data_IF_174638845657
#
_entry.id   IF_174638845657
#
_cell.length_a   1.000
_cell.length_b   1.000
_cell.length_c   1.000
_cell.angle_alpha   90.00
_cell.angle_beta   90.00
_cell.angle_gamma   90.00
#
_symmetry.space_group_name_H-M   'P 1'
#
loop_
_entity.id
_entity.type
_entity.pdbx_description
1 polymer ?
#
# COMPACT_ATOMS: atom_id res chain seq x y z
N UNK A 1 -3.35 -31.64 21.08
CA UNK A 1 -2.97 -29.34 20.52
C UNK A 1 -2.31 -29.57 21.54
N UNK A 2 -0.65 -29.23 21.06
CA UNK A 2 0.27 -28.40 22.09
C UNK A 2 0.27 -27.22 21.88
N UNK A 3 -0.12 -26.53 23.34
CA UNK A 3 -0.21 -25.27 23.09
C UNK A 3 1.24 -24.88 23.02
N UNK A 4 1.57 -23.67 21.61
CA UNK A 4 3.34 -23.30 21.90
C UNK A 4 3.54 -22.32 23.06
N UNK A 5 3.54 -22.43 23.88
CA UNK A 5 4.16 -21.50 25.16
C UNK A 5 5.91 -20.98 25.27
N UNK A 6 5.93 -19.85 24.34
CA UNK A 6 7.20 -19.09 24.53
C UNK A 6 7.51 -18.66 25.60
N UNK A 7 7.82 -19.61 26.68
CA UNK A 7 8.62 -19.15 27.89
C UNK A 7 9.39 -18.22 27.51
N UNK A 8 9.43 -17.00 27.73
CA UNK A 8 10.99 -16.07 27.70
C UNK A 8 10.80 -15.83 29.78
N UNK A 9 12.04 -17.32 29.67
CA UNK A 9 12.84 -16.67 30.95
C UNK A 9 13.52 -15.68 31.61
N UNK A 10 13.15 -14.96 32.66
CA UNK A 10 13.51 -13.49 32.58
C UNK A 10 15.25 -13.76 33.11
N UNK A 11 15.51 -14.66 33.32
CA UNK A 11 16.85 -14.71 34.18
C UNK A 11 17.94 -15.10 32.78
N UNK A 12 17.41 -15.35 31.82
CA UNK A 12 18.44 -15.09 30.44
C UNK A 12 18.50 -13.99 29.78
N UNK A 13 18.04 -13.35 30.30
CA UNK A 13 17.99 -11.57 29.13
C UNK A 13 19.48 -11.21 29.44
N UNK A 14 20.87 -11.62 28.89
CA UNK A 14 22.13 -10.96 28.72
C UNK A 14 21.49 -10.34 27.28
N UNK A 15 22.82 -9.42 26.65
CA UNK A 15 22.80 -8.62 25.24
C UNK A 15 23.02 -9.34 24.44
N UNK A 16 23.73 -10.74 24.90
CA UNK A 16 23.78 -11.88 23.32
C UNK A 16 22.41 -12.36 23.05
N UNK A 17 21.65 -12.50 24.24
CA UNK A 17 20.52 -13.47 23.94
C UNK A 17 19.21 -12.28 23.56
N UNK A 18 19.11 -11.80 24.28
CA UNK A 18 18.42 -10.39 23.03
C UNK A 18 19.10 -10.09 21.46
N UNK A 19 20.38 -10.35 21.31
CA UNK A 19 20.94 -9.79 19.95
C UNK A 19 20.26 -11.49 19.06
N UNK A 20 20.29 -12.36 19.43
CA UNK A 20 20.23 -13.59 18.98
C UNK A 20 18.62 -13.93 18.76
N UNK A 21 17.56 -13.66 19.74
CA UNK A 21 16.14 -13.24 19.64
C UNK A 21 15.78 -12.64 18.51
N UNK A 22 16.12 -10.99 18.57
CA UNK A 22 16.05 -10.26 17.39
C UNK A 22 16.39 -10.72 15.90
N UNK A 23 17.75 -11.10 16.10
CA UNK A 23 18.09 -11.86 14.78
C UNK A 23 17.57 -13.37 13.74
N UNK A 24 16.93 -13.51 14.97
CA UNK A 24 15.91 -15.24 14.33
C UNK A 24 14.70 -14.90 14.37
N UNK A 25 13.94 -13.80 14.95
CA UNK A 25 12.50 -13.70 15.08
C UNK A 25 11.62 -13.83 13.76
N UNK A 26 12.46 -12.98 12.52
CA UNK A 26 11.49 -13.24 11.41
C UNK A 26 11.72 -15.05 10.91
N UNK A 27 12.40 -15.88 11.24
CA UNK A 27 11.92 -17.10 10.68
C UNK A 27 11.42 -18.28 11.87
N UNK A 28 11.22 -17.65 13.11
CA UNK A 28 10.43 -17.94 13.56
C UNK A 28 8.85 -17.78 13.58
N UNK A 29 8.69 -16.29 13.39
CA UNK A 29 7.65 -16.12 12.80
C UNK A 29 7.15 -16.30 11.64
N UNK A 30 8.15 -16.80 10.51
CA UNK A 30 7.19 -17.25 9.32
C UNK A 30 7.23 -19.03 9.72
N UNK A 31 8.12 -19.74 10.20
CA UNK A 31 7.40 -21.37 10.76
C UNK A 31 6.22 -21.48 11.45
N UNK A 32 6.00 -20.66 12.30
CA UNK A 32 4.67 -20.60 13.16
C UNK A 32 3.62 -20.63 12.13
N UNK A 33 3.54 -19.30 11.29
CA UNK A 33 2.86 -18.72 10.42
C UNK A 33 2.39 -19.79 9.13
N UNK A 34 3.60 -20.40 8.72
CA UNK A 34 3.16 -21.24 7.88
C UNK A 34 3.31 -22.65 7.79
N UNK A 35 3.73 -23.48 8.87
CA UNK A 35 3.99 -24.85 9.26
C UNK A 35 3.11 -25.17 10.64
N UNK A 36 2.57 -24.28 11.31
CA UNK A 36 2.08 -24.59 12.57
C UNK A 36 0.49 -24.26 12.57
N UNK A 37 0.49 -22.88 11.75
CA UNK A 37 -1.10 -22.48 11.37
C UNK A 37 -1.63 -23.21 10.65
N UNK A 38 -0.63 -23.32 9.66
CA UNK A 38 -1.23 -23.86 7.98
C UNK A 38 -1.32 -22.80 7.11
N UNK A 39 -0.92 -21.47 7.53
CA UNK A 39 -1.56 -20.22 6.58
C UNK A 39 -0.59 -20.51 5.43
N UNK A 40 -1.26 -20.17 4.23
CA UNK A 40 -0.30 -20.13 3.18
C UNK A 40 -0.16 -18.69 2.70
N UNK A 41 1.01 -18.28 2.60
CA UNK A 41 1.91 -17.39 1.74
C UNK A 41 1.15 -16.33 0.74
N UNK A 42 -0.25 -16.74 0.29
CA UNK A 42 -1.37 -15.85 -0.47
C UNK A 42 -1.25 -14.03 -0.44
N UNK A 43 -0.39 -13.85 0.65
CA UNK A 43 -0.43 -12.11 1.27
C UNK A 43 0.31 -11.35 0.55
N UNK A 44 0.56 -11.79 -0.86
CA UNK A 44 0.77 -10.99 -1.61
C UNK A 44 0.89 -9.94 -2.36
N UNK A 45 1.84 -8.46 -2.44
CA UNK A 45 1.10 -7.18 -2.96
C UNK A 45 0.39 -7.66 -4.62
N UNK A 46 0.85 -8.15 -5.24
CA UNK A 46 0.13 -8.17 -6.58
C UNK A 46 -1.23 -8.66 -6.33
N UNK A 47 -1.57 -10.29 -5.61
CA UNK A 47 -2.66 -10.07 -5.35
C UNK A 47 -3.54 -9.49 -4.36
N UNK A 48 -2.95 -8.85 -3.31
CA UNK A 48 -3.78 -7.31 -2.95
C UNK A 48 -4.38 -6.04 -3.80
N UNK A 49 -3.12 -5.64 -4.89
CA UNK A 49 -3.40 -4.74 -5.60
C UNK A 49 -4.40 -5.69 -6.64
N UNK A 50 -4.55 -6.41 -7.34
CA UNK A 50 -5.46 -7.18 -8.24
C UNK A 50 -6.88 -7.35 -7.28
N UNK A 51 -6.72 -7.85 -6.61
CA UNK A 51 -8.20 -7.65 -5.31
C UNK A 51 -8.64 -5.80 -5.18
N UNK A 52 -7.86 -5.20 -4.67
CA UNK A 52 -8.18 -3.60 -4.69
C UNK A 52 -8.77 -3.38 -6.18
N UNK A 53 -8.35 -3.39 -7.14
CA UNK A 53 -8.12 -3.27 -8.74
C UNK A 53 -9.77 -3.74 -8.47
N UNK A 54 -10.09 -4.99 -8.60
CA UNK A 54 -11.46 -5.94 -8.72
C UNK A 54 -12.20 -4.98 -7.98
N UNK A 55 -12.05 -5.01 -6.66
CA UNK A 55 -13.19 -4.41 -5.46
C UNK A 55 -13.59 -2.38 -6.18
N UNK A 56 -12.54 -1.93 -6.31
CA UNK A 56 -12.83 -0.43 -7.18
C UNK A 56 -13.47 -0.57 -8.48
N UNK A 57 -13.70 -1.48 -9.31
CA UNK A 57 -14.22 -1.68 -10.13
C UNK A 57 -15.55 -1.78 -10.29
N UNK A 58 -15.77 -2.80 -9.26
CA UNK A 58 -16.89 -3.09 -8.46
C UNK A 58 -17.65 -2.20 -8.15
N UNK A 59 -17.55 -1.52 -7.29
CA UNK A 59 -18.04 -0.33 -6.54
C UNK A 59 -17.91 1.08 -7.54
N UNK A 60 -17.32 1.30 -8.27
CA UNK A 60 -17.47 2.30 -9.35
C UNK A 60 -17.96 1.87 -10.25
N UNK A 61 -19.15 1.82 -10.37
CA UNK A 61 -20.23 1.57 -11.29
C UNK A 61 -20.39 2.18 -12.10
N UNK A 62 -20.54 2.03 -14.03
CA UNK A 62 -20.10 2.80 -15.43
C UNK A 62 -20.98 4.03 -14.99
N UNK A 63 -21.42 4.60 -14.42
CA UNK A 63 -21.74 5.86 -13.84
C UNK A 63 -21.84 6.76 -13.03
N UNK A 64 -20.79 6.62 -12.35
CA UNK A 64 -19.97 7.76 -11.18
C UNK A 64 -18.47 8.23 -11.39
N UNK A 65 -18.59 9.17 -11.36
CA UNK A 65 -17.28 10.30 -11.40
C UNK A 65 -16.56 9.96 -9.99
N UNK A 66 -15.24 9.91 -10.37
CA UNK A 66 -14.24 9.35 -9.31
C UNK A 66 -13.51 10.63 -9.49
N UNK A 67 -13.47 11.79 -7.99
CA UNK A 67 -12.50 12.96 -8.16
C UNK A 67 -11.64 12.72 -7.00
N UNK A 68 -10.27 12.91 -7.28
CA UNK A 68 -9.10 12.43 -6.20
C UNK A 68 -8.61 13.79 -5.46
N UNK A 69 -8.12 13.89 -4.70
CA UNK A 69 -7.74 14.91 -4.24
C UNK A 69 -5.96 14.97 -3.76
N UNK A 70 -5.38 15.01 -4.53
CA UNK A 70 -3.72 14.59 -4.23
C UNK A 70 -2.88 15.89 -3.78
N UNK A 71 -2.40 15.63 -2.36
CA UNK A 71 -1.90 16.80 -1.31
C UNK A 71 0.26 16.54 -1.29
N UNK A 72 0.46 15.86 -2.47
CA UNK A 72 2.16 15.31 -2.44
C UNK A 72 2.53 14.35 -1.62
N UNK A 73 1.83 13.78 -0.39
CA UNK A 73 2.21 12.60 -0.08
C UNK A 73 1.78 11.38 -0.55
N UNK A 74 2.75 10.63 -0.29
CA UNK A 74 2.84 9.04 -0.93
C UNK A 74 1.71 8.06 -0.72
N UNK A 75 0.84 8.17 0.43
CA UNK A 75 -0.41 7.71 0.14
C UNK A 75 -1.65 8.29 -0.88
N UNK A 76 -1.78 9.26 -1.34
CA UNK A 76 -2.23 9.94 -1.68
C UNK A 76 -2.12 9.72 -3.16
N UNK A 77 -0.85 10.18 -4.03
CA UNK A 77 -0.24 9.83 -5.04
C UNK A 77 -0.49 8.05 -5.34
N UNK A 78 0.36 7.12 -4.43
CA UNK A 78 -0.11 5.43 -5.08
C UNK A 78 -1.63 5.39 -5.00
N UNK A 79 -2.51 6.03 -4.30
CA UNK A 79 -4.36 6.09 -4.32
C UNK A 79 -4.91 6.22 -5.78
N UNK A 80 -3.82 7.47 -6.22
CA UNK A 80 -4.66 8.09 -7.84
C UNK A 80 -4.05 7.13 -8.90
N UNK A 81 -2.83 6.87 -8.64
CA UNK A 81 -2.21 5.58 -9.59
C UNK A 81 -3.07 4.69 -9.49
N UNK A 82 -3.33 3.84 -8.39
CA UNK A 82 -4.09 2.49 -8.31
C UNK A 82 -5.63 2.68 -8.92
N UNK A 83 -6.19 4.11 -8.44
CA UNK A 83 -7.25 4.31 -9.35
C UNK A 83 -7.19 4.69 -10.79
N UNK A 84 -6.49 5.00 -11.40
CA UNK A 84 -6.37 5.19 -12.37
C UNK A 84 -5.65 4.12 -13.07
N UNK A 85 -5.10 2.86 -12.53
CA UNK A 85 -4.98 1.70 -13.14
C UNK A 85 -6.41 1.19 -13.16
N UNK A 86 -7.31 0.63 -12.41
CA UNK A 86 -8.16 0.02 -11.91
C UNK A 86 -9.48 0.91 -13.39
N UNK A 87 -9.26 1.90 -13.60
CA UNK A 87 -10.64 2.48 -14.16
C UNK A 87 -10.21 2.52 -15.87
N UNK A 88 -8.80 2.77 -15.92
CA UNK A 88 -8.10 2.82 -17.46
C UNK A 88 -8.43 1.34 -18.14
N UNK A 89 -8.56 0.63 -17.56
CA UNK A 89 -9.06 -0.82 -18.17
C UNK A 89 -10.38 -0.94 -18.98
N UNK A 90 -11.44 -0.20 -18.22
CA UNK A 90 -12.59 -0.10 -18.69
C UNK A 90 -12.97 0.70 -20.04
N UNK A 91 -12.48 1.75 -20.28
CA UNK A 91 -12.54 2.01 -21.87
C UNK A 91 -13.17 3.70 -21.14
N UNK A 92 -13.52 4.31 -20.83
CA UNK A 92 -13.77 5.17 -20.03
C UNK A 92 -12.96 6.38 -19.35
N UNK A 93 -11.67 6.74 -19.41
CA UNK A 93 -10.78 7.86 -19.40
C UNK A 93 -11.40 9.05 -18.75
N UNK A 94 -13.00 9.41 -19.42
CA UNK A 94 -13.25 10.60 -19.27
C UNK A 94 -13.80 11.11 -16.91
N UNK A 95 -13.69 9.96 -16.43
CA UNK A 95 -14.60 9.94 -15.47
C UNK A 95 -13.65 10.18 -14.07
N UNK A 96 -11.92 9.84 -13.97
CA UNK A 96 -11.43 10.36 -13.12
C UNK A 96 -11.35 12.03 -13.60
N UNK A 97 -11.05 12.96 -12.15
CA UNK A 97 -10.61 14.09 -11.98
C UNK A 97 -9.95 14.01 -10.69
N UNK A 98 -8.44 14.43 -10.96
CA UNK A 98 -7.17 14.66 -9.77
C UNK A 98 -7.16 15.78 -9.79
N UNK A 99 -7.29 16.22 -8.51
CA UNK A 99 -6.60 17.74 -8.16
C UNK A 99 -5.32 17.74 -7.07
N UNK A 100 -4.55 18.48 -7.67
CA UNK A 100 -3.13 18.51 -6.74
C UNK A 100 -3.80 19.98 -6.05
N UNK A 101 -3.16 19.92 -4.59
CA UNK A 101 -3.71 21.35 -4.22
C UNK A 101 -2.16 21.39 -3.48
N UNK A 102 -1.54 22.62 -3.79
CA UNK A 102 -0.11 23.19 -3.45
C UNK A 102 -0.24 24.24 -2.56
N UNK A 103 -0.73 24.10 -1.05
CA UNK A 103 -1.10 25.07 -0.22
C UNK A 103 0.25 25.96 0.17
N UNK A 104 1.12 25.98 -0.78
CA UNK A 104 2.40 26.64 -0.69
C UNK A 104 3.54 26.23 0.72
N UNK A 105 3.38 25.51 1.52
CA UNK A 105 4.21 24.66 2.65
C UNK A 105 4.55 23.32 1.86
N UNK A 106 5.11 22.89 0.68
CA UNK A 106 5.27 21.58 -0.25
C UNK A 106 6.59 22.03 -0.11
N UNK A 107 7.52 21.05 -0.01
CA UNK A 107 9.03 21.47 0.28
C UNK A 107 9.44 21.92 -1.56
N UNK A 108 10.83 21.93 -1.51
CA UNK A 108 11.53 22.87 -2.66
C UNK A 108 10.68 21.86 -4.26
N UNK A 109 10.32 21.87 -4.78
CA UNK A 109 10.06 21.15 -6.31
C UNK A 109 9.55 20.25 -5.86
N UNK A 110 8.74 19.95 -4.60
CA UNK A 110 8.22 18.80 -4.23
C UNK A 110 6.67 18.30 -4.99
N UNK A 111 5.84 19.80 -5.20
CA UNK A 111 4.63 19.60 -6.23
C UNK A 111 5.16 19.47 -7.53
N UNK A 112 5.92 19.98 -7.86
CA UNK A 112 6.09 19.85 -9.18
C UNK A 112 6.43 17.92 -9.89
N UNK A 113 7.69 17.81 -8.72
CA UNK A 113 7.75 16.53 -9.03
C UNK A 113 6.85 15.43 -8.46
N UNK A 114 5.73 15.56 -8.29
CA UNK A 114 4.61 14.80 -8.15
C UNK A 114 3.53 15.37 -9.17
N UNK A 115 3.29 16.20 -9.73
CA UNK A 115 2.57 16.43 -10.70
C UNK A 115 3.45 15.76 -12.23
N UNK A 116 4.45 15.85 -12.44
CA UNK A 116 5.35 15.45 -13.38
C UNK A 116 5.64 13.49 -13.38
N UNK A 117 5.40 12.95 -12.20
CA UNK A 117 5.52 11.75 -11.65
C UNK A 117 4.50 11.35 -12.06
N UNK A 118 2.91 11.65 -12.02
CA UNK A 118 1.72 11.21 -12.46
C UNK A 118 0.87 11.65 -13.70
N UNK A 119 1.85 12.41 -14.16
CA UNK A 119 1.28 12.74 -15.32
C UNK A 119 2.29 11.76 -16.49
N UNK A 120 3.33 11.22 -15.97
CA UNK A 120 3.60 10.16 -16.97
C UNK A 120 3.52 8.80 -16.85
N UNK A 121 2.31 8.75 -15.41
CA UNK A 121 1.38 7.24 -15.19
C UNK A 121 0.06 7.90 -16.18
N UNK A 122 0.18 8.94 -17.12
CA UNK A 122 -1.18 8.66 -17.68
C UNK A 122 -2.55 10.07 -16.72
N UNK A 123 -2.30 10.46 -15.64
CA UNK A 123 -3.44 11.01 -14.99
C UNK A 123 -3.07 12.30 -14.97
N UNK A 124 -4.20 12.89 -15.71
CA UNK A 124 -4.46 14.54 -15.69
C UNK A 124 -4.91 15.27 -14.47
N UNK A 125 -3.85 15.79 -14.06
CA UNK A 125 -3.81 16.77 -12.78
C UNK A 125 -4.41 18.00 -13.21
N UNK A 126 -5.22 18.92 -12.09
CA UNK A 126 -5.01 19.91 -12.40
C UNK A 126 -4.86 20.73 -10.99
N UNK A 127 -4.05 21.11 -11.06
CA UNK A 127 -2.97 22.15 -9.96
C UNK A 127 -4.21 23.68 -9.56
N UNK A 128 -3.95 23.16 -7.93
CA UNK A 128 -4.73 24.41 -7.24
C UNK A 128 -3.85 24.85 -6.35
#
# INVERSE_FOLDING_TARGET
MDWINILFHTHLWNSSVLIVVAEHSRLFRSQITLYICGLQGGFTLEKREQQCNDYTRRMVRRDKIVLMLVNGGVDSAVCAALFHKALLQSDDSSRGHDIHIDNGFLRKDESEQVVTSLQQLGLNLRVI
#
